data_IF_123767552915
#
_entry.id   IF_123767552915
#
_cell.length_a   1.000
_cell.length_b   1.000
_cell.length_c   1.000
_cell.angle_alpha   90.00
_cell.angle_beta   90.00
_cell.angle_gamma   90.00
#
_symmetry.space_group_name_H-M   'P 1'
#
loop_
_entity.id
_entity.type
_entity.pdbx_description
1 polymer ?
#
# COMPACT_ATOMS: atom_id res chain seq x y z
N UNK A 1 -1.96 6.86 -19.22
CA UNK A 1 -3.10 8.00 -19.50
C UNK A 1 -2.98 9.67 -19.11
N UNK A 2 -4.03 10.15 -18.54
CA UNK A 2 -3.77 11.24 -18.14
C UNK A 2 -4.09 11.58 -17.33
N UNK A 3 -3.33 12.68 -16.56
CA UNK A 3 -3.34 12.74 -15.05
C UNK A 3 -4.87 13.05 -14.74
N UNK A 4 -5.84 13.78 -14.96
CA UNK A 4 -7.22 14.13 -14.17
C UNK A 4 -7.37 12.44 -14.41
N UNK A 5 -7.57 11.46 -15.34
CA UNK A 5 -7.85 9.89 -15.54
C UNK A 5 -7.60 9.51 -14.02
N UNK A 6 -6.18 9.64 -14.12
CA UNK A 6 -5.31 8.49 -12.81
C UNK A 6 -6.01 9.36 -11.79
N UNK A 7 -6.22 10.59 -11.24
CA UNK A 7 -6.52 11.31 -10.15
C UNK A 7 -8.04 10.59 -9.68
N UNK A 8 -9.11 10.37 -10.76
CA UNK A 8 -10.32 9.92 -10.85
C UNK A 8 -10.18 8.44 -10.96
N UNK A 9 -9.53 7.44 -11.30
CA UNK A 9 -9.25 6.02 -11.17
C UNK A 9 -8.88 5.97 -9.68
N UNK A 10 -7.91 6.35 -8.59
CA UNK A 10 -7.85 6.68 -7.26
C UNK A 10 -8.65 6.71 -6.39
N UNK A 11 -9.49 7.95 -7.01
CA UNK A 11 -10.56 7.95 -6.27
C UNK A 11 -11.82 6.92 -5.93
N UNK A 12 -12.07 6.64 -6.88
CA UNK A 12 -12.51 5.12 -7.12
C UNK A 12 -12.03 4.33 -6.67
N UNK A 13 -10.82 4.01 -6.30
CA UNK A 13 -10.01 3.12 -5.52
C UNK A 13 -10.53 3.10 -4.31
N UNK A 14 -10.18 4.20 -3.75
CA UNK A 14 -10.54 4.46 -2.34
C UNK A 14 -12.17 4.68 -2.18
N UNK A 15 -12.66 4.69 -3.10
CA UNK A 15 -14.57 4.80 -2.61
C UNK A 15 -14.48 3.06 -2.65
N UNK A 16 -13.73 2.60 -3.15
CA UNK A 16 -14.17 1.01 -3.31
C UNK A 16 -13.58 0.19 -1.92
N UNK A 17 -12.42 0.72 -1.53
CA UNK A 17 -11.72 0.47 -0.35
C UNK A 17 -12.93 0.61 0.59
N UNK A 18 -13.22 1.57 1.26
CA UNK A 18 -14.40 2.14 1.69
C UNK A 18 -15.43 1.33 1.64
N UNK A 19 -16.60 1.39 0.81
CA UNK A 19 -17.29 0.49 0.36
C UNK A 19 -17.49 -1.38 0.83
N UNK A 20 -15.95 -1.85 0.64
CA UNK A 20 -15.30 -3.10 1.18
C UNK A 20 -15.92 -2.82 2.41
N UNK A 21 -15.11 -2.06 3.17
CA UNK A 21 -15.37 -1.96 4.81
C UNK A 21 -16.71 -1.52 5.50
N UNK A 22 -17.46 -1.06 4.79
CA UNK A 22 -18.47 -0.97 5.16
C UNK A 22 -19.61 -1.93 6.25
N UNK A 23 -19.68 -3.16 5.66
CA UNK A 23 -20.33 -4.58 6.91
C UNK A 23 -19.76 -4.97 7.72
N UNK A 24 -18.75 -3.82 7.71
CA UNK A 24 -17.96 -4.25 9.13
C UNK A 24 -19.33 -3.45 10.16
N UNK A 25 -19.56 -2.41 10.43
CA UNK A 25 -20.96 -1.13 10.76
C UNK A 25 -22.10 -2.40 11.09
N UNK A 26 -22.41 -3.37 10.07
CA UNK A 26 -23.15 -4.44 10.50
C UNK A 26 -23.13 -5.26 11.38
N UNK A 27 -22.00 -5.16 12.23
CA UNK A 27 -21.24 -6.86 13.09
C UNK A 27 -22.34 -6.36 14.65
N UNK A 28 -23.08 -6.65 15.02
CA UNK A 28 -23.33 -6.16 16.35
C UNK A 28 -22.08 -6.31 17.26
N UNK A 29 -22.41 -5.29 18.33
CA UNK A 29 -21.19 -4.69 19.44
C UNK A 29 -21.37 -6.34 20.26
N UNK A 30 -20.99 -7.76 20.25
CA UNK A 30 -21.19 -8.40 21.06
C UNK A 30 -19.55 -9.57 20.92
N UNK A 31 -19.68 -9.94 21.97
CA UNK A 31 -18.47 -10.92 22.70
C UNK A 31 -18.14 -11.87 21.94
N UNK A 32 -19.57 -12.74 20.60
CA UNK A 32 -19.26 -13.47 19.61
C UNK A 32 -18.20 -12.94 18.67
N UNK A 33 -19.16 -11.32 18.12
CA UNK A 33 -18.85 -11.26 17.33
C UNK A 33 -17.10 -10.64 16.92
N UNK A 34 -16.88 -10.46 18.24
CA UNK A 34 -15.05 -10.16 18.30
C UNK A 34 -14.19 -11.04 17.74
N UNK A 35 -14.54 -12.07 17.18
CA UNK A 35 -13.81 -12.87 16.21
C UNK A 35 -13.94 -12.32 15.21
N UNK A 36 -14.90 -12.33 14.49
CA UNK A 36 -15.22 -11.21 12.94
C UNK A 36 -14.73 -10.10 12.95
N UNK A 37 -14.70 -9.39 14.17
CA UNK A 37 -14.07 -7.59 13.75
C UNK A 37 -12.71 -8.39 13.60
N UNK A 38 -11.95 -8.86 14.56
CA UNK A 38 -10.67 -9.36 14.60
C UNK A 38 -10.29 -9.80 12.76
N UNK A 39 -11.00 -10.91 12.37
CA UNK A 39 -10.98 -10.82 11.09
C UNK A 39 -11.25 -10.28 9.77
N UNK A 40 -11.64 -8.76 9.72
CA UNK A 40 -12.38 -8.27 8.67
C UNK A 40 -11.51 -7.56 8.14
N UNK A 41 -10.70 -6.93 8.49
CA UNK A 41 -9.17 -6.74 8.04
C UNK A 41 -8.64 -7.88 6.95
N UNK A 42 -8.67 -8.58 7.43
CA UNK A 42 -8.25 -10.11 6.59
C UNK A 42 -9.18 -10.34 5.49
N UNK A 43 -10.26 -10.23 5.93
CA UNK A 43 -11.20 -10.64 4.74
C UNK A 43 -11.41 -9.13 3.47
N UNK A 44 -11.73 -8.23 4.30
CA UNK A 44 -11.15 -7.13 3.64
C UNK A 44 -10.55 -7.05 2.57
N UNK A 45 -9.19 -7.68 2.87
CA UNK A 45 -8.23 -7.61 1.79
C UNK A 45 -7.87 -8.49 0.86
N UNK A 46 -8.43 -9.62 1.31
CA UNK A 46 -9.22 -11.06 -0.03
C UNK A 46 -9.65 -10.15 -0.65
N UNK A 47 -11.14 -9.88 -0.32
CA UNK A 47 -11.80 -9.36 -1.05
C UNK A 47 -11.49 -8.19 -2.04
N UNK A 48 -11.44 -7.31 -1.63
CA UNK A 48 -10.47 -6.12 -2.46
C UNK A 48 -9.06 -6.75 -3.34
N UNK A 49 -8.49 -7.42 -3.32
CA UNK A 49 -7.61 -8.69 -4.44
C UNK A 49 -8.61 -9.04 -5.00
N UNK A 50 -9.42 -9.76 -4.43
CA UNK A 50 -10.07 -10.71 -5.76
C UNK A 50 -10.99 -9.51 -6.51
N UNK A 51 -11.71 -8.42 -6.32
CA UNK A 51 -12.58 -7.92 -7.21
C UNK A 51 -11.59 -7.31 -7.92
N UNK A 52 -10.51 -6.22 -7.51
CA UNK A 52 -9.55 -5.74 -8.09
C UNK A 52 -9.01 -6.80 -9.88
N UNK A 53 -8.91 -7.59 -9.49
CA UNK A 53 -8.40 -9.08 -10.76
C UNK A 53 -9.68 -9.57 -11.49
N UNK A 54 -10.64 -9.62 -10.92
CA UNK A 54 -11.86 -9.56 -11.08
C UNK A 54 -12.17 -8.33 -12.23
N UNK A 55 -12.09 -6.79 -11.94
CA UNK A 55 -12.23 -5.57 -12.95
C UNK A 55 -10.98 -5.48 -14.15
N UNK A 56 -9.64 -6.20 -13.73
CA UNK A 56 -8.95 -6.06 -14.78
C UNK A 56 -9.51 -7.28 -15.59
N UNK A 57 -9.78 -8.69 -15.28
CA UNK A 57 -10.27 -9.43 -16.25
C UNK A 57 -11.48 -9.00 -16.89
N UNK A 58 -12.66 -8.13 -16.63
CA UNK A 58 -13.79 -7.49 -17.22
C UNK A 58 -13.35 -6.33 -17.90
N UNK A 59 -12.41 -5.88 -17.89
CA UNK A 59 -12.11 -4.64 -18.75
C UNK A 59 -11.10 -5.38 -19.46
N UNK A 60 -11.07 -6.58 -19.77
CA UNK A 60 -9.43 -7.09 -20.72
C UNK A 60 -8.64 -6.30 -20.81
N UNK A 61 -8.08 -5.71 -19.57
CA UNK A 61 -7.08 -5.42 -19.08
C UNK A 61 -5.84 -6.97 -18.22
N UNK A 62 -6.01 -8.45 -19.20
CA UNK A 62 -5.59 -9.41 -18.22
C UNK A 62 -3.95 -9.17 -18.86
N UNK A 63 -3.34 -8.10 -19.28
CA UNK A 63 -1.83 -8.52 -20.16
C UNK A 63 -1.41 -7.56 -18.31
N UNK A 64 -2.51 -6.78 -17.57
CA UNK A 64 -1.91 -6.30 -15.85
C UNK A 64 -2.10 -7.49 -15.19
N UNK A 65 -2.02 -8.62 -15.47
CA UNK A 65 -2.25 -9.28 -14.72
C UNK A 65 -0.49 -10.82 -14.80
N UNK A 66 -0.10 -10.25 -16.12
CA UNK A 66 1.07 -10.89 -16.27
C UNK A 66 2.44 -10.01 -15.76
N UNK A 67 3.00 -10.68 -15.52
CA UNK A 67 4.32 -10.60 -14.63
C UNK A 67 5.50 -11.13 -15.44
N UNK A 68 6.75 -9.92 -15.34
CA UNK A 68 8.19 -10.32 -16.47
C UNK A 68 8.69 -10.80 -15.13
N UNK A 69 9.61 -11.61 -15.26
CA UNK A 69 10.56 -11.93 -14.86
C UNK A 69 11.71 -10.70 -14.63
N UNK A 70 12.36 -10.15 -13.30
CA UNK A 70 13.07 -9.16 -13.30
C UNK A 70 14.15 -9.83 -13.17
N UNK A 71 15.05 -9.01 -13.72
CA UNK A 71 17.05 -9.65 -12.84
C UNK A 71 17.24 -10.00 -11.85
N UNK A 72 18.02 -10.69 -11.57
CA UNK A 72 18.35 -11.35 -9.93
C UNK A 72 18.47 -10.23 -9.07
N UNK A 73 19.63 -9.02 -9.77
CA UNK A 73 19.53 -7.65 -8.42
C UNK A 73 18.80 -7.31 -8.18
N UNK A 74 17.54 -7.33 -8.68
CA UNK A 74 16.08 -6.44 -8.14
C UNK A 74 15.50 -6.79 -6.79
N UNK A 75 15.99 -8.66 -6.94
CA UNK A 75 14.80 -8.98 -5.75
C UNK A 75 15.62 -9.01 -4.62
N UNK A 76 17.05 -8.61 -4.56
CA UNK A 76 18.11 -8.63 -3.82
C UNK A 76 17.79 -6.64 -2.79
N UNK A 77 17.82 -6.09 -4.31
CA UNK A 77 17.79 -4.77 -3.81
C UNK A 77 16.45 -4.21 -3.33
N UNK A 78 14.87 -5.01 -3.80
CA UNK A 78 14.03 -4.37 -3.31
C UNK A 78 13.97 -5.38 -1.84
N UNK A 79 14.38 -6.36 -1.23
CA UNK A 79 14.14 -7.01 0.02
C UNK A 79 15.41 -5.92 1.25
N UNK A 80 16.29 -5.38 0.71
CA UNK A 80 17.33 -4.62 1.23
C UNK A 80 16.85 -3.49 1.13
N UNK A 81 16.27 -2.92 0.03
CA UNK A 81 15.23 -1.18 0.72
C UNK A 81 14.39 -1.59 0.99
N UNK A 82 13.52 -2.32 1.38
CA UNK A 82 12.00 -2.48 2.03
C UNK A 82 12.31 -2.46 3.91
N UNK A 83 13.41 -3.64 3.93
CA UNK A 83 13.93 -3.49 5.52
C UNK A 83 14.70 -1.98 5.35
N UNK A 84 15.62 -1.62 4.71
CA UNK A 84 16.18 -0.55 5.14
C UNK A 84 15.74 0.88 5.20
N UNK A 85 14.22 0.64 4.67
CA UNK A 85 13.04 2.01 4.53
C UNK A 85 13.06 2.07 5.97
N UNK A 86 12.28 1.08 6.82
CA UNK A 86 11.68 0.73 7.94
C UNK A 86 12.92 1.72 8.82
N UNK A 87 14.14 1.80 8.46
CA UNK A 87 15.28 2.57 9.32
C UNK A 87 15.40 3.72 9.08
N UNK A 88 15.00 4.42 7.89
CA UNK A 88 15.40 5.41 6.88
C UNK A 88 14.21 6.05 7.58
N UNK A 89 12.78 5.72 8.34
CA UNK A 89 11.80 6.17 8.57
C UNK A 89 12.12 7.33 9.40
N UNK A 90 13.03 6.53 10.72
CA UNK A 90 13.52 7.48 11.79
C UNK A 90 13.84 8.63 11.13
N UNK A 91 14.77 9.08 10.22
CA UNK A 91 15.05 9.73 9.68
C UNK A 91 13.65 11.05 8.77
N UNK A 92 13.02 9.90 8.47
CA UNK A 92 11.59 11.20 7.90
C UNK A 92 10.68 11.52 9.14
N UNK A 93 11.08 10.73 10.34
CA UNK A 93 10.21 10.82 11.54
C UNK A 93 10.66 12.39 11.80
N UNK A 94 12.00 12.70 12.49
CA UNK A 94 12.52 13.25 12.67
C UNK A 94 12.87 14.66 11.79
N UNK A 95 12.08 14.64 10.47
CA UNK A 95 11.77 15.86 9.57
C UNK A 95 10.49 16.14 9.56
N UNK A 96 9.37 15.31 10.06
CA UNK A 96 7.61 15.54 9.96
C UNK A 96 7.30 15.75 11.71
N UNK A 97 7.97 15.31 12.66
CA UNK A 97 8.18 15.91 14.27
C UNK A 97 8.82 16.98 14.75
N UNK A 98 10.15 17.22 14.20
CA UNK A 98 11.19 17.70 14.51
C UNK A 98 11.79 17.37 16.18
N UNK A 99 11.73 15.70 16.10
CA UNK A 99 11.78 15.33 17.70
C UNK A 99 12.69 14.28 17.31
N UNK A 100 14.18 14.03 17.81
CA UNK A 100 14.45 12.92 17.71
C UNK A 100 13.64 11.35 18.39
N UNK A 101 13.24 10.89 17.57
CA UNK A 101 12.38 9.67 17.63
C UNK A 101 12.96 8.12 17.20
N UNK A 102 13.55 7.43 18.30
CA UNK A 102 14.29 6.60 17.76
C UNK A 102 13.24 5.32 18.89
N UNK A 103 12.69 4.46 18.58
CA UNK A 103 12.07 3.44 19.37
C UNK A 103 11.80 2.05 18.55
N UNK A 104 12.90 1.43 18.61
CA UNK A 104 12.78 -0.06 17.94
C UNK A 104 12.82 -1.00 19.00
N UNK A 105 11.39 -1.74 19.04
CA UNK A 105 11.34 -3.08 20.05
C UNK A 105 10.87 -4.33 18.74
N UNK A 106 12.38 -4.57 18.82
CA UNK A 106 12.18 -5.79 17.82
C UNK A 106 10.89 -7.31 19.13
N UNK A 107 10.51 -7.57 18.11
CA UNK A 107 9.31 -8.68 18.60
C UNK A 107 8.70 -9.16 17.45
N UNK A 108 8.58 -11.03 17.52
CA UNK A 108 7.50 -11.03 16.52
C UNK A 108 6.45 -11.98 17.27
N UNK A 109 5.90 -11.70 18.66
CA UNK A 109 4.55 -11.42 19.17
C UNK A 109 3.55 -10.62 18.33
N UNK A 110 4.02 -9.30 17.77
CA UNK A 110 2.80 -9.25 16.80
C UNK A 110 2.11 -9.88 15.70
N UNK A 111 3.41 -10.82 15.21
CA UNK A 111 2.77 -11.61 14.04
C UNK A 111 1.63 -12.41 14.43
N UNK A 112 0.90 -12.20 15.27
CA UNK A 112 -0.42 -13.44 15.53
C UNK A 112 -0.95 -13.51 15.52
N UNK A 113 -1.96 -12.07 14.28
CA UNK A 113 -3.54 -12.07 13.54
C UNK A 113 -3.31 -12.69 12.41
N UNK A 114 -4.28 -12.57 11.58
CA UNK A 114 -4.90 -12.83 10.26
C UNK A 114 -4.45 -11.46 9.67
N UNK A 115 -5.02 -10.34 10.27
CA UNK A 115 -5.41 -8.87 10.28
C UNK A 115 -3.99 -8.23 9.44
N UNK A 116 -2.90 -8.58 10.52
CA UNK A 116 -1.43 -8.68 10.11
C UNK A 116 -0.76 -9.11 9.15
N UNK A 117 -1.19 -10.84 9.04
CA UNK A 117 -0.68 -11.15 7.87
C UNK A 117 -1.17 -10.63 6.78
N UNK A 118 -2.56 -10.13 6.69
CA UNK A 118 -3.34 -9.18 5.68
C UNK A 118 -2.13 -7.73 4.98
N UNK A 119 -2.21 -7.61 5.99
CA UNK A 119 -1.04 -6.09 5.65
C UNK A 119 0.05 -6.17 5.44
N UNK A 120 0.50 -7.53 5.99
CA UNK A 120 2.13 -7.48 5.44
C UNK A 120 2.41 -8.14 3.49
N UNK A 121 0.78 -8.93 3.58
CA UNK A 121 0.96 -9.76 1.90
C UNK A 121 -0.20 -9.22 1.24
N UNK A 122 -1.72 -8.99 1.86
CA UNK A 122 -2.25 -9.06 0.68
C UNK A 122 -2.61 -7.62 0.55
N UNK A 123 -2.47 -6.01 1.57
CA UNK A 123 -2.94 -5.22 1.43
C UNK A 123 -1.62 -5.11 0.23
N UNK A 124 -0.15 -4.89 0.59
CA UNK A 124 0.97 -5.16 -0.82
C UNK A 124 0.48 -5.18 -2.13
N UNK A 125 0.33 -6.59 -2.11
CA UNK A 125 -0.37 -7.15 -2.94
C UNK A 125 -1.30 -6.07 -4.02
N UNK A 126 -2.45 -5.92 -3.56
CA UNK A 126 -3.88 -5.09 -3.72
C UNK A 126 -2.89 -3.76 -4.37
N UNK A 127 -2.48 -2.89 -4.17
CA UNK A 127 -1.72 -1.77 -3.98
C UNK A 127 -0.84 -1.50 -4.87
N UNK A 128 0.33 -2.58 -4.84
CA UNK A 128 1.10 -2.43 -6.16
C UNK A 128 0.55 -3.14 -7.17
N UNK A 129 -0.59 -3.94 -7.55
CA UNK A 129 -1.17 -4.12 -9.01
C UNK A 129 -2.15 -2.88 -9.17
N UNK A 130 -2.67 -2.06 -7.98
CA UNK A 130 -2.96 -0.64 -8.99
C UNK A 130 -2.52 0.43 -9.16
N UNK A 131 -1.23 1.14 -7.91
CA UNK A 131 -0.49 1.84 -8.10
C UNK A 131 0.55 1.79 -9.35
N UNK A 132 1.12 0.58 -8.98
CA UNK A 132 2.30 0.18 -9.84
C UNK A 132 1.96 -0.36 -11.59
N UNK A 133 1.30 -1.82 -11.25
CA UNK A 133 0.91 -2.27 -12.98
C UNK A 133 -0.08 -1.52 -13.39
N UNK A 134 -0.80 -0.95 -12.77
CA UNK A 134 -2.59 -0.15 -13.43
C UNK A 134 -1.78 1.39 -13.85
N UNK A 135 -1.84 2.21 -12.48
CA UNK A 135 -2.14 3.41 -12.73
C UNK A 135 -0.26 4.38 -13.17
N UNK A 136 0.91 3.54 -12.57
CA UNK A 136 2.47 4.09 -12.97
C UNK A 136 2.55 3.60 -14.47
N UNK A 137 2.56 2.23 -15.15
CA UNK A 137 2.32 1.50 -16.34
C UNK A 137 1.63 2.98 -17.48
N UNK A 138 0.56 2.95 -17.20
CA UNK A 138 -0.16 3.70 -18.40
C UNK A 138 0.62 5.02 -18.27
N UNK A 139 0.60 5.97 -16.35
CA UNK A 139 1.56 7.11 -17.36
C UNK A 139 2.48 7.21 -17.81
N UNK A 140 3.20 6.62 -18.01
CA UNK A 140 4.81 6.12 -18.68
C UNK A 140 4.41 6.01 -19.98
N UNK A 141 3.23 5.88 -20.25
CA UNK A 141 2.54 6.05 -21.64
C UNK A 141 2.44 7.68 -22.09
N UNK A 142 2.63 8.43 -21.21
CA UNK A 142 2.20 9.68 -21.80
C UNK A 142 2.89 11.05 -21.12
N UNK A 143 3.60 9.87 -19.85
CA UNK A 143 4.63 11.49 -19.35
C UNK A 143 6.38 11.03 -18.63
N UNK A 144 7.11 11.34 -19.03
CA UNK A 144 8.52 11.14 -18.89
C UNK A 144 8.43 10.28 -17.38
N UNK A 145 9.52 9.60 -17.09
CA UNK A 145 9.55 8.67 -15.90
C UNK A 145 9.48 9.34 -14.48
N UNK A 146 9.99 10.03 -14.46
CA UNK A 146 10.09 10.92 -13.08
C UNK A 146 9.28 11.76 -12.70
N UNK A 147 8.13 12.31 -13.65
CA UNK A 147 7.34 12.84 -13.39
C UNK A 147 6.24 11.77 -13.02
N UNK A 148 6.46 11.05 -14.21
CA UNK A 148 4.71 9.92 -14.06
C UNK A 148 5.28 9.02 -12.43
N UNK A 149 6.12 8.50 -12.09
CA UNK A 149 6.83 7.75 -10.98
C UNK A 149 6.33 8.96 -9.60
N UNK A 150 6.62 10.40 -9.64
CA UNK A 150 6.16 11.28 -8.64
C UNK A 150 4.73 11.68 -8.29
N UNK A 151 3.68 11.31 -9.72
CA UNK A 151 2.62 11.57 -9.88
C UNK A 151 1.94 10.44 -8.81
N UNK A 152 2.45 9.17 -9.39
CA UNK A 152 1.88 7.90 -9.06
C UNK A 152 2.49 7.98 -7.35
N UNK A 153 3.33 8.39 -7.09
CA UNK A 153 3.63 8.66 -5.84
C UNK A 153 2.82 9.43 -4.59
N UNK A 154 2.26 10.23 -5.16
CA UNK A 154 1.50 11.50 -4.88
C UNK A 154 0.46 10.56 -4.53
N UNK A 155 -0.41 10.07 -5.45
CA UNK A 155 -1.72 9.32 -5.45
C UNK A 155 -1.75 7.84 -4.42
N UNK A 156 -0.55 7.43 -4.44
CA UNK A 156 -0.45 6.42 -3.19
C UNK A 156 -0.65 6.88 -1.69
N UNK A 157 0.58 8.17 -1.72
CA UNK A 157 0.64 8.38 -0.25
C UNK A 157 -1.06 9.51 0.09
N UNK A 158 -2.03 10.23 -1.12
CA UNK A 158 -3.11 10.42 -0.90
C UNK A 158 -4.29 9.25 -0.31
N UNK A 159 -3.69 8.01 -0.46
CA UNK A 159 -4.80 7.11 0.33
C UNK A 159 -4.69 7.34 1.56
N UNK A 160 -3.44 7.07 1.96
CA UNK A 160 -3.13 6.95 3.35
C UNK A 160 -3.30 8.25 4.32
N UNK A 161 -4.26 9.57 3.79
CA UNK A 161 -4.46 10.45 4.92
C UNK A 161 -5.98 9.87 5.35
N UNK A 162 -5.78 9.43 6.55
CA UNK A 162 -6.81 9.30 7.11
C UNK A 162 -8.11 9.81 7.48
N UNK A 163 -9.18 10.32 6.28
CA UNK A 163 -10.08 11.04 6.18
C UNK A 163 -11.04 10.35 7.15
N UNK A 164 -11.49 9.23 7.42
CA UNK A 164 -12.48 8.86 8.33
C UNK A 164 -12.19 9.37 9.78
N UNK A 165 -10.90 9.79 10.02
CA UNK A 165 -10.83 10.43 11.37
C UNK A 165 -11.31 12.20 11.24
N UNK A 166 -11.66 12.63 9.86
CA UNK A 166 -12.46 13.60 9.96
C UNK A 166 -13.35 13.97 10.33
N UNK A 167 -14.48 12.46 10.78
CA UNK A 167 -15.85 12.43 11.21
C UNK A 167 -15.92 11.49 12.26
N UNK A 168 -14.72 11.11 13.16
CA UNK A 168 -14.46 10.56 14.54
C UNK A 168 -14.15 11.25 15.23
N UNK A 169 -14.40 12.09 16.17
CA UNK A 169 -13.52 12.83 17.76
C UNK A 169 -12.48 12.13 17.94
N UNK A 170 -12.44 10.94 18.05
CA UNK A 170 -11.65 10.08 18.87
C UNK A 170 -10.51 9.52 18.28
N UNK A 171 -10.35 9.53 16.91
CA UNK A 171 -9.21 9.35 16.07
C UNK A 171 -8.23 10.87 15.55
N UNK A 172 -7.10 10.42 15.72
CA UNK A 172 -6.19 11.70 15.91
C UNK A 172 -6.01 11.51 14.14
N UNK A 173 -6.14 12.88 13.47
CA UNK A 173 -5.94 13.46 12.15
C UNK A 173 -4.42 13.88 11.97
N UNK A 174 -3.81 12.94 11.40
CA UNK A 174 -2.76 13.46 10.90
C UNK A 174 -2.03 13.03 9.35
N UNK A 175 -1.13 13.81 8.92
CA UNK A 175 -0.13 13.56 7.53
C UNK A 175 0.98 12.35 7.31
N UNK A 176 1.11 12.15 8.66
CA UNK A 176 2.24 11.27 8.74
C UNK A 176 2.60 9.78 7.72
N UNK A 177 1.50 9.11 7.95
CA UNK A 177 1.26 8.04 7.47
C UNK A 177 1.74 8.21 5.87
N UNK A 178 0.94 9.13 5.35
CA UNK A 178 0.65 9.91 3.56
C UNK A 178 1.85 10.03 3.21
N UNK A 179 3.01 11.22 4.38
CA UNK A 179 4.07 11.51 4.25
C UNK A 179 4.95 10.09 4.17
N UNK A 180 5.15 8.94 5.13
CA UNK A 180 6.09 8.12 4.90
C UNK A 180 5.70 6.94 3.62
N UNK A 181 4.41 6.94 2.97
CA UNK A 181 3.60 6.18 2.29
C UNK A 181 4.44 7.65 0.36
N UNK A 182 4.57 8.45 1.06
CA UNK A 182 5.00 9.17 -0.23
C UNK A 182 6.25 8.65 -0.64
N UNK A 183 7.60 8.37 0.03
CA UNK A 183 8.67 7.95 0.12
C UNK A 183 8.77 6.65 -0.24
N UNK A 184 8.13 5.93 0.57
CA UNK A 184 8.37 4.17 -0.02
C UNK A 184 7.29 4.09 -1.44
N UNK A 185 6.67 5.33 -1.79
CA UNK A 185 5.98 5.34 -2.94
C UNK A 185 6.74 5.70 -4.03
N UNK A 186 7.62 6.57 -4.16
CA UNK A 186 8.97 6.50 -4.62
C UNK A 186 9.61 5.37 -4.71
N UNK A 187 10.29 4.78 -3.77
CA UNK A 187 10.97 3.77 -3.87
C UNK A 187 10.37 2.40 -4.84
N UNK A 188 9.07 2.34 -4.68
CA UNK A 188 8.74 1.23 -4.97
C UNK A 188 7.87 1.82 -6.77
N UNK A 189 8.12 3.13 -7.73
CA UNK A 189 8.24 3.67 -8.20
C UNK A 189 9.51 3.22 -9.50
N UNK A 190 10.18 3.26 -8.44
CA UNK A 190 11.59 3.48 -9.03
C UNK A 190 12.23 1.80 -9.21
N UNK A 191 11.83 0.89 -8.31
CA UNK A 191 11.47 -0.51 -8.62
C UNK A 191 10.96 -1.20 -9.73
N UNK A 192 9.76 -0.69 -9.83
CA UNK A 192 8.88 -1.16 -10.79
C UNK A 192 9.83 -0.54 -12.09
N UNK A 193 9.82 0.94 -12.72
CA UNK A 193 10.62 1.53 -13.78
C UNK A 193 11.45 0.47 -14.32
N UNK A 194 12.64 0.63 -13.12
CA UNK A 194 14.09 -0.38 -13.31
C UNK A 194 14.22 -1.76 -13.55
N UNK A 195 12.84 -2.48 -12.98
CA UNK A 195 13.05 -3.99 -13.12
C UNK A 195 12.07 -4.34 -14.07
N UNK A 196 11.31 -3.20 -14.76
CA UNK A 196 9.91 -3.71 -15.75
C UNK A 196 9.17 -4.54 -14.96
N UNK A 197 9.06 -4.99 -14.16
CA UNK A 197 8.48 -6.05 -13.16
C UNK A 197 7.75 -5.54 -12.14
N UNK A 198 6.38 -5.75 -11.61
CA UNK A 198 5.48 -5.87 -10.31
C UNK A 198 6.24 -6.89 -8.98
N UNK A 199 7.40 -7.50 -9.71
CA UNK A 199 7.44 -8.36 -8.55
C UNK A 199 8.78 -7.79 -7.17
N UNK A 200 9.27 -6.87 -8.01
CA UNK A 200 10.35 -6.12 -7.08
C UNK A 200 9.25 -5.00 -6.14
N UNK A 201 8.84 -4.27 -6.66
CA UNK A 201 7.87 -3.12 -5.60
C UNK A 201 7.31 -4.06 -4.72
N UNK A 202 6.47 -4.85 -5.16
CA UNK A 202 5.84 -5.82 -4.07
C UNK A 202 6.65 -6.65 -3.04
N UNK A 203 8.10 -7.08 -3.41
CA UNK A 203 8.89 -7.69 -2.38
C UNK A 203 9.12 -6.12 -1.21
N UNK A 204 9.37 -5.17 -1.98
CA UNK A 204 9.88 -4.12 -0.98
C UNK A 204 8.81 -3.55 -0.53
N UNK A 205 7.69 -3.77 -0.61
CA UNK A 205 6.54 -3.58 0.00
C UNK A 205 6.39 -4.47 1.48
N UNK A 206 6.50 -5.84 1.08
CA UNK A 206 5.92 -6.68 2.02
C UNK A 206 6.84 -6.94 2.74
N UNK A 207 8.32 -6.43 2.65
CA UNK A 207 8.62 -6.45 3.59
C UNK A 207 9.21 -5.09 4.63
N UNK A 208 9.03 -4.09 3.79
CA UNK A 208 8.71 -2.69 4.48
C UNK A 208 7.75 -3.19 5.49
N UNK A 209 6.32 -3.56 5.11
CA UNK A 209 5.62 -3.73 6.18
C UNK A 209 5.88 -4.77 7.29
N UNK A 210 6.43 -6.42 6.92
CA UNK A 210 7.02 -7.00 7.55
C UNK A 210 7.77 -6.52 8.57
N UNK A 211 9.07 -5.93 8.26
CA UNK A 211 9.84 -5.21 9.18
C UNK A 211 8.98 -4.01 10.08
N UNK A 212 8.18 -3.62 9.75
CA UNK A 212 7.69 -2.61 10.53
C UNK A 212 6.71 -3.35 11.83
N UNK A 213 6.23 -4.26 11.03
CA UNK A 213 5.62 -4.72 11.84
C UNK A 213 6.18 -5.79 13.41
N UNK A 214 7.67 -6.05 13.09
CA UNK A 214 8.70 -6.76 14.10
C UNK A 214 9.62 -5.98 14.24
N UNK A 215 9.50 -4.38 14.38
CA UNK A 215 10.62 -3.84 15.18
C UNK A 215 9.39 -2.58 15.72
#
# INVERSE_FOLDING_TARGET
MKLQKAIFHTFLFILFLELIGIWILLIPDEMESASLIKASHFINSIITLFFLVLIFISLKQSDLLKYNKPEPKYYFIALVSGIGFVFFQSILNIIYYQELLFNYNFTLERLTSLSIIASIIFVPLTEELFFRNYLLRRLLEKYKPIKAIFISSLLFAFIHIPFVSLFFEFMDFSFHHAFIALFGGLIAGILFYKSKSIIPPIIFHVFWNLTSYIT
#
